data_IF_593438723054
#
_entry.id   IF_593438723054
#
_cell.length_a   1.000
_cell.length_b   1.000
_cell.length_c   1.000
_cell.angle_alpha   90.00
_cell.angle_beta   90.00
_cell.angle_gamma   90.00
#
_symmetry.space_group_name_H-M   'P 1'
#
loop_
_entity.id
_entity.type
_entity.pdbx_description
1 polymer ?
#
# COMPACT_ATOMS: atom_id res chain seq x y z
N UNK A 1 -9.06 21.09 17.62
CA UNK A 1 -8.89 22.01 16.65
C UNK A 1 -7.76 21.49 15.28
N UNK A 2 -6.59 21.14 15.79
CA UNK A 2 -5.56 20.54 15.06
C UNK A 2 -5.74 19.51 14.02
N UNK A 3 -6.25 18.53 14.87
CA UNK A 3 -6.46 17.15 14.58
C UNK A 3 -8.01 17.30 13.20
N UNK A 4 -8.56 18.55 13.29
CA UNK A 4 -9.56 18.69 12.41
C UNK A 4 -8.68 19.58 11.16
N UNK A 5 -8.25 20.36 11.52
CA UNK A 5 -7.60 21.11 10.33
C UNK A 5 -6.95 19.93 9.35
N UNK A 6 -6.09 19.27 10.31
CA UNK A 6 -4.70 17.96 9.40
C UNK A 6 -5.77 17.13 8.56
N UNK A 7 -7.13 16.55 9.36
CA UNK A 7 -8.31 16.11 8.36
C UNK A 7 -8.42 16.64 7.41
N UNK A 8 -8.76 17.80 6.86
CA UNK A 8 -8.74 18.70 6.14
C UNK A 8 -7.77 18.40 5.03
N UNK A 9 -6.48 18.85 5.55
CA UNK A 9 -5.04 18.62 4.72
C UNK A 9 -5.17 17.28 4.10
N UNK A 10 -5.85 16.60 4.54
CA UNK A 10 -5.46 14.88 3.69
C UNK A 10 -7.62 13.93 3.46
N UNK A 11 -7.82 14.92 2.47
CA UNK A 11 -9.61 14.63 2.24
C UNK A 11 -9.94 13.45 2.18
N UNK A 12 -8.62 12.38 1.06
CA UNK A 12 -9.60 11.19 1.46
C UNK A 12 -9.24 10.15 2.17
N UNK A 13 -8.60 10.62 2.86
CA UNK A 13 -8.63 9.91 4.59
C UNK A 13 -8.89 9.89 5.78
N UNK A 14 -9.33 8.66 6.42
CA UNK A 14 -9.58 8.65 7.80
C UNK A 14 -8.58 8.10 8.60
N UNK A 15 -8.76 7.95 10.02
CA UNK A 15 -7.50 7.02 10.47
C UNK A 15 -8.30 6.08 10.71
N UNK A 16 -7.60 4.58 11.15
CA UNK A 16 -7.32 3.38 11.68
C UNK A 16 -8.65 3.32 12.85
N UNK A 17 -9.70 2.50 12.54
CA UNK A 17 -10.40 1.77 13.78
C UNK A 17 -9.55 1.38 14.95
N UNK A 18 -9.55 1.15 16.12
CA UNK A 18 -8.62 0.06 17.31
C UNK A 18 -8.53 -1.31 16.58
N UNK A 19 -10.03 -1.55 15.74
CA UNK A 19 -10.26 -3.03 15.50
C UNK A 19 -9.29 -3.06 13.98
N UNK A 20 -9.50 -2.14 12.97
CA UNK A 20 -8.64 -2.39 11.66
C UNK A 20 -6.73 -2.41 12.61
N UNK A 21 -6.98 -1.26 13.69
CA UNK A 21 -5.40 -1.62 13.80
C UNK A 21 -4.96 -3.00 14.59
N UNK A 22 -5.93 -3.78 14.91
CA UNK A 22 -5.60 -5.18 15.68
C UNK A 22 -5.38 -5.98 14.86
N UNK A 23 -6.24 -5.27 13.29
CA UNK A 23 -6.29 -6.75 12.35
C UNK A 23 -5.25 -6.59 11.25
N UNK A 24 -4.08 -5.09 11.14
CA UNK A 24 -3.65 -5.48 10.36
C UNK A 24 -2.00 -5.97 11.55
N UNK A 25 -2.14 -5.59 12.61
CA UNK A 25 -1.18 -6.60 13.43
C UNK A 25 -1.17 -8.14 13.31
N UNK A 26 -2.09 -8.11 13.55
CA UNK A 26 -2.34 -9.39 13.44
C UNK A 26 -2.06 -10.92 12.29
N UNK A 27 -2.67 -9.46 10.94
CA UNK A 27 -2.68 -10.26 10.29
C UNK A 27 -1.09 -9.95 9.28
N UNK A 28 -0.75 -8.67 9.62
CA UNK A 28 0.84 -8.94 8.78
C UNK A 28 2.38 -9.15 9.38
N UNK A 29 1.79 -8.71 10.96
CA UNK A 29 3.12 -9.19 11.97
C UNK A 29 2.77 -10.57 12.34
N UNK A 30 1.94 -11.33 12.22
CA UNK A 30 1.98 -13.15 12.04
C UNK A 30 2.19 -13.74 10.90
N UNK A 31 2.81 -13.08 9.21
CA UNK A 31 2.39 -13.14 8.28
C UNK A 31 4.19 -14.00 7.75
N UNK A 32 4.02 -15.26 7.61
CA UNK A 32 5.56 -15.46 6.91
C UNK A 32 6.24 -15.05 6.09
N UNK A 33 5.88 -14.09 5.24
CA UNK A 33 5.95 -13.19 4.04
C UNK A 33 6.96 -11.91 5.21
N UNK A 34 6.18 -11.50 6.34
CA UNK A 34 6.73 -10.21 6.77
C UNK A 34 7.68 -10.68 7.90
N UNK A 35 7.82 -12.03 8.36
CA UNK A 35 8.61 -12.80 9.60
C UNK A 35 9.74 -12.79 8.86
N UNK A 36 9.97 -13.32 7.34
CA UNK A 36 11.20 -13.49 6.32
C UNK A 36 11.73 -12.58 5.78
N UNK A 37 11.31 -11.26 5.55
CA UNK A 37 11.63 -9.95 5.01
C UNK A 37 12.20 -9.10 6.34
N UNK A 38 11.70 -8.82 7.22
CA UNK A 38 11.75 -8.22 8.67
C UNK A 38 11.40 -9.18 9.88
N UNK A 39 12.35 -9.77 9.51
CA UNK A 39 12.67 -10.71 11.20
C UNK A 39 12.11 -9.81 12.94
N UNK A 40 12.61 -8.67 12.81
CA UNK A 40 12.81 -8.50 13.74
C UNK A 40 11.08 -7.26 13.85
N UNK A 41 10.89 -7.36 12.76
CA UNK A 41 9.69 -6.16 12.72
C UNK A 41 8.42 -6.55 14.20
N UNK A 42 7.95 -7.88 13.93
CA UNK A 42 7.05 -8.06 15.10
C UNK A 42 7.46 -7.64 16.48
N UNK A 43 8.69 -7.81 17.05
CA UNK A 43 8.98 -7.42 18.35
C UNK A 43 8.45 -6.57 18.67
N UNK A 44 8.42 -5.36 18.16
CA UNK A 44 7.69 -3.79 17.99
C UNK A 44 6.00 -3.22 17.56
N UNK A 45 5.54 -4.56 18.14
CA UNK A 45 3.56 -4.35 18.17
C UNK A 45 2.84 -3.32 18.42
N UNK A 46 3.53 -2.95 19.72
CA UNK A 46 3.07 -1.88 20.30
C UNK A 46 3.64 -0.43 19.32
N UNK A 47 4.52 -0.30 19.27
CA UNK A 47 5.19 0.76 18.28
C UNK A 47 4.26 0.93 17.02
N UNK A 48 4.59 0.25 16.48
CA UNK A 48 3.39 0.07 14.90
C UNK A 48 2.05 0.59 15.43
N UNK A 49 1.23 0.04 16.57
CA UNK A 49 -0.04 0.51 16.52
C UNK A 49 -0.45 1.57 16.82
N UNK A 50 0.81 2.37 18.01
CA UNK A 50 0.98 3.83 18.00
C UNK A 50 1.29 4.46 16.77
N UNK A 51 1.86 4.39 15.80
CA UNK A 51 2.18 4.90 14.74
C UNK A 51 1.10 4.99 13.77
N UNK A 52 0.32 3.79 13.49
CA UNK A 52 -0.81 3.80 12.68
C UNK A 52 -2.21 4.57 13.39
N UNK A 53 -1.76 5.23 14.63
CA UNK A 53 -3.19 6.20 14.96
C UNK A 53 -2.39 7.54 14.69
N UNK A 54 -1.22 7.98 14.72
CA UNK A 54 -1.00 9.12 13.80
C UNK A 54 -0.88 9.42 12.14
N UNK A 55 -1.81 9.89 12.64
CA UNK A 55 -2.44 10.43 11.39
C UNK A 55 -1.38 12.13 10.47
N UNK A 56 -1.48 12.39 11.65
CA UNK A 56 -0.29 13.88 11.45
C UNK A 56 0.94 13.66 11.09
N UNK A 57 1.45 12.90 10.29
CA UNK A 57 2.57 12.66 10.23
C UNK A 57 2.56 11.46 9.10
N UNK A 58 1.70 11.67 8.11
CA UNK A 58 1.68 11.35 6.26
C UNK A 58 2.42 12.05 5.80
N UNK A 59 2.98 11.05 4.54
CA UNK A 59 3.56 11.74 3.74
C UNK A 59 3.24 11.90 1.95
N UNK A 60 3.32 12.39 1.25
CA UNK A 60 3.33 11.35 -0.17
C UNK A 60 4.82 11.05 -0.91
N UNK A 61 4.33 9.62 -1.38
CA UNK A 61 5.90 9.25 -1.61
C UNK A 61 5.88 10.25 -3.29
N UNK A 62 7.18 9.81 -3.84
CA UNK A 62 7.79 10.86 -4.49
C UNK A 62 7.43 9.87 -5.66
N UNK A 63 7.21 10.18 -6.83
CA UNK A 63 7.42 8.98 -8.64
C UNK A 63 8.57 8.37 -8.20
N UNK A 64 9.73 8.95 -7.97
CA UNK A 64 10.68 7.88 -8.05
C UNK A 64 10.78 6.71 -6.92
N UNK A 65 10.13 7.49 -5.53
CA UNK A 65 9.33 6.25 -4.24
C UNK A 65 8.85 5.40 -4.91
N UNK A 66 7.46 5.96 -5.37
CA UNK A 66 6.34 5.28 -6.04
C UNK A 66 7.24 4.06 -7.40
N UNK A 67 7.98 4.59 -7.99
CA UNK A 67 8.47 3.36 -8.98
C UNK A 67 9.29 2.73 -8.35
N UNK A 68 9.79 2.46 -7.13
CA UNK A 68 10.69 1.60 -6.29
C UNK A 68 10.02 0.96 -5.32
N UNK A 69 8.92 0.89 -4.84
CA UNK A 69 8.30 0.53 -3.79
C UNK A 69 7.93 -1.11 -4.02
N UNK A 70 8.35 -1.57 -2.86
CA UNK A 70 8.91 -3.46 -2.98
C UNK A 70 7.68 -3.79 -2.48
N UNK A 71 6.99 -4.96 -2.51
CA UNK A 71 5.64 -5.24 -2.20
C UNK A 71 4.56 -4.92 -3.01
N UNK A 72 4.39 -4.30 -4.33
CA UNK A 72 3.79 -3.22 -4.62
C UNK A 72 3.49 -3.24 -6.07
N UNK A 73 2.49 -3.12 -7.19
CA UNK A 73 2.30 -3.47 -8.29
C UNK A 73 2.40 -2.41 -8.98
N UNK A 74 2.80 -0.59 -8.24
CA UNK A 74 3.06 0.58 -8.87
C UNK A 74 3.91 0.60 -9.60
N UNK A 75 5.15 0.14 -8.85
CA UNK A 75 5.93 0.06 -10.27
C UNK A 75 6.03 -0.46 -11.62
N UNK A 76 5.37 -1.61 -11.29
CA UNK A 76 4.54 -2.46 -12.59
C UNK A 76 3.83 -1.38 -13.36
N UNK A 77 2.87 -1.39 -13.16
CA UNK A 77 1.80 -0.60 -13.16
C UNK A 77 2.20 0.80 -14.04
N UNK A 78 3.35 1.42 -13.45
CA UNK A 78 3.61 2.92 -13.89
C UNK A 78 4.69 2.90 -15.08
N UNK A 79 5.74 1.20 -15.47
CA UNK A 79 6.37 1.00 -16.30
C UNK A 79 5.76 0.27 -17.56
N UNK A 80 4.23 0.00 -17.54
CA UNK A 80 3.87 -0.55 -18.30
C UNK A 80 2.76 0.32 -18.98
N UNK A 81 2.02 1.30 -18.19
CA UNK A 81 1.51 2.89 -18.35
C UNK A 81 -0.27 1.65 -18.61
N UNK A 82 -0.50 0.88 -17.67
CA UNK A 82 -1.72 0.02 -17.56
C UNK A 82 -2.48 1.39 -17.56
N UNK A 83 -3.89 0.73 -17.79
CA UNK A 83 -4.82 2.01 -17.30
C UNK A 83 -5.75 1.45 -15.89
N UNK A 84 -6.94 2.81 -15.66
CA UNK A 84 -7.87 2.21 -14.51
C UNK A 84 -8.54 1.43 -15.46
N UNK A 85 -8.81 1.17 -16.51
CA UNK A 85 -10.20 0.11 -16.83
C UNK A 85 -9.23 -1.49 -16.85
N UNK A 86 -8.19 -1.49 -17.43
CA UNK A 86 -7.38 -2.52 -16.69
C UNK A 86 -7.22 -3.13 -15.21
N UNK A 87 -6.90 -2.04 -14.63
CA UNK A 87 -7.38 -2.31 -12.90
C UNK A 87 -8.56 -2.74 -12.00
N UNK A 88 -10.03 -2.05 -12.85
CA UNK A 88 -11.30 -2.23 -12.51
C UNK A 88 -11.71 -3.79 -13.09
N UNK A 89 -11.05 -4.34 -14.14
CA UNK A 89 -11.41 -5.45 -14.98
C UNK A 89 -11.03 -6.47 -13.88
N UNK A 90 -10.32 -6.49 -13.46
CA UNK A 90 -9.43 -8.03 -12.43
C UNK A 90 -10.38 -8.04 -11.44
N UNK A 91 -11.31 -8.85 -11.28
CA UNK A 91 -12.38 -9.31 -10.10
C UNK A 91 -11.07 -9.83 -8.97
N UNK A 92 -9.74 -10.65 -9.10
CA UNK A 92 -9.23 -10.99 -8.04
C UNK A 92 -8.69 -9.87 -7.26
N UNK A 93 -9.06 -8.70 -7.82
CA UNK A 93 -8.69 -7.44 -6.44
C UNK A 93 -9.83 -6.29 -6.39
N UNK A 94 -10.26 -5.52 -5.42
CA UNK A 94 -10.99 -4.91 -5.26
C UNK A 94 -11.37 -3.37 -5.94
N UNK A 95 -10.29 -3.59 -7.10
CA UNK A 95 -10.37 -2.13 -7.26
C UNK A 95 -11.16 -1.64 -7.95
N UNK A 96 -12.12 -2.11 -8.11
CA UNK A 96 -13.62 -1.68 -8.82
C UNK A 96 -14.31 -0.92 -7.49
N UNK A 97 -14.04 -1.65 -6.31
CA UNK A 97 -14.81 -1.24 -5.00
C UNK A 97 -14.11 0.04 -4.43
N UNK A 98 -13.27 0.49 -4.98
CA UNK A 98 -12.47 1.69 -4.87
C UNK A 98 -12.45 2.66 -4.88
N UNK A 99 -12.21 2.23 -6.52
CA UNK A 99 -12.86 3.05 -7.99
C UNK A 99 -14.11 3.84 -7.93
N UNK A 100 -14.82 3.05 -7.21
CA UNK A 100 -16.54 3.47 -6.70
C UNK A 100 -16.47 4.56 -5.75
N UNK A 101 -15.76 3.81 -4.60
CA UNK A 101 -15.78 4.34 -3.49
C UNK A 101 -15.13 6.72 -3.89
N UNK A 102 -13.74 6.36 -4.58
CA UNK A 102 -13.77 7.24 -4.84
C UNK A 102 -14.61 8.82 -5.91
N UNK A 103 -15.39 7.92 -6.78
CA UNK A 103 -16.42 8.64 -7.56
C UNK A 103 -17.34 8.90 -6.49
N UNK A 104 -17.69 7.96 -5.66
CA UNK A 104 -19.35 8.26 -4.85
C UNK A 104 -19.50 9.63 -4.29
N UNK A 105 -20.83 9.96 -4.13
CA UNK A 105 -20.89 11.28 -3.57
C UNK A 105 -21.87 11.74 -2.33
N UNK A 106 -20.99 11.46 -1.03
CA UNK A 106 -19.78 11.93 -1.19
C UNK A 106 -18.73 10.89 -1.64
N UNK A 107 -17.71 11.59 -1.70
CA UNK A 107 -16.38 10.22 -1.71
C UNK A 107 -16.00 9.83 -0.57
N UNK A 108 -15.99 8.54 -0.61
CA UNK A 108 -14.84 7.69 0.67
C UNK A 108 -14.06 8.00 1.18
N UNK A 109 -14.06 8.03 1.99
CA UNK A 109 -12.51 8.36 2.98
C UNK A 109 -12.00 6.51 3.38
N UNK A 110 -10.44 6.65 2.96
CA UNK A 110 -9.78 5.56 3.24
C UNK A 110 -8.62 6.15 4.45
N UNK A 111 -8.55 4.18 5.01
CA UNK A 111 -7.61 4.63 5.75
C UNK A 111 -5.72 4.70 5.06
N UNK A 112 -5.00 5.45 5.45
CA UNK A 112 -3.64 5.62 4.83
C UNK A 112 -2.89 4.25 4.44
N UNK A 113 -2.81 4.22 2.86
CA UNK A 113 -1.65 3.06 2.76
C UNK A 113 -0.70 2.84 4.11
N UNK A 114 -0.24 1.56 4.32
CA UNK A 114 1.38 1.30 5.26
C UNK A 114 2.57 1.13 4.59
N UNK A 115 3.41 1.70 4.78
CA UNK A 115 4.95 1.80 3.99
C UNK A 115 5.73 2.08 4.74
N UNK A 116 6.89 0.08 5.12
CA UNK A 116 8.03 0.39 5.82
C UNK A 116 9.01 0.76 5.23
N UNK A 117 9.99 1.65 5.93
CA UNK A 117 11.48 2.09 5.37
C UNK A 117 12.14 1.41 6.15
N UNK A 118 13.15 0.51 5.23
CA UNK A 118 14.24 0.19 6.31
C UNK A 118 15.28 1.03 6.34
N UNK A 119 16.65 0.71 7.40
CA UNK A 119 17.92 1.09 7.42
C UNK A 119 18.54 1.80 6.15
N UNK A 120 18.16 1.57 5.43
CA UNK A 120 19.20 1.65 3.82
C UNK A 120 18.39 2.84 3.01
N UNK A 121 17.00 3.19 3.57
CA UNK A 121 16.01 3.56 2.58
C UNK A 121 15.43 2.83 2.07
N UNK A 122 15.16 1.73 1.49
CA UNK A 122 14.15 0.96 0.97
C UNK A 122 12.49 0.91 1.63
N UNK A 123 11.78 0.92 0.75
CA UNK A 123 10.37 0.68 1.02
C UNK A 123 9.66 -0.23 0.75
N UNK A 124 8.73 -0.57 1.37
CA UNK A 124 8.02 -2.33 1.57
C UNK A 124 6.67 -1.65 1.90
N UNK A 125 5.55 -2.27 0.97
CA UNK A 125 4.44 -1.91 1.10
C UNK A 125 3.58 -2.97 2.37
N UNK A 126 3.40 -2.45 3.25
CA UNK A 126 2.72 -3.36 4.53
C UNK A 126 1.12 -3.55 4.17
N UNK A 127 0.82 -2.20 4.38
CA UNK A 127 -0.83 -2.42 3.66
C UNK A 127 -1.33 -1.05 2.59
N UNK A 128 -2.28 -1.66 2.34
CA UNK A 128 -2.79 0.06 1.24
C UNK A 128 -2.69 -0.25 0.06
N UNK A 129 -1.99 -1.61 -0.97
CA UNK A 129 -1.35 -1.36 -1.91
C UNK A 129 -2.52 -0.98 -3.05
N UNK A 130 -3.73 -1.74 -3.05
CA UNK A 130 -4.92 -1.76 -4.26
C UNK A 130 -5.41 0.14 -3.72
N UNK A 131 -5.21 0.63 -2.75
CA UNK A 131 -5.84 2.24 -2.68
C UNK A 131 -5.28 3.13 -3.22
N UNK A 132 -4.02 2.82 -2.62
CA UNK A 132 -2.41 3.35 -4.08
C UNK A 132 -2.46 3.35 -4.99
N UNK A 133 -2.34 2.06 -5.62
CA UNK A 133 -2.09 2.01 -6.94
C UNK A 133 -3.71 2.40 -7.72
N UNK A 134 -4.73 2.21 -7.06
CA UNK A 134 -5.95 2.95 -7.92
C UNK A 134 -5.71 4.77 -7.81
N UNK A 135 -5.53 4.91 -7.01
CA UNK A 135 -5.13 6.46 -7.03
C UNK A 135 -4.11 6.97 -7.87
N UNK A 136 -2.84 6.11 -7.95
CA UNK A 136 -1.93 6.60 -8.79
C UNK A 136 -1.99 6.22 -10.28
N UNK A 137 -3.02 5.11 -10.92
CA UNK A 137 -3.17 5.59 -11.85
C UNK A 137 -4.59 5.84 -12.09
N UNK A 138 -4.80 6.83 -11.47
CA UNK A 138 -6.12 7.85 -12.04
C UNK A 138 -5.19 9.43 -11.78
N UNK A 139 -3.71 9.22 -11.93
CA UNK A 139 -3.10 10.58 -12.08
C UNK A 139 -3.09 11.43 -10.62
N UNK A 140 -3.30 10.36 -9.43
CA UNK A 140 -3.32 11.72 -7.91
C UNK A 140 -2.41 10.34 -7.33
N UNK A 141 -2.51 10.89 -5.95
CA UNK A 141 -1.85 10.35 -5.12
C UNK A 141 -2.34 9.83 -4.07
N UNK A 142 -2.00 9.40 -2.72
CA UNK A 142 -2.18 9.10 -2.02
C UNK A 142 -1.59 9.12 -0.64
N UNK A 143 -1.92 9.56 0.29
CA UNK A 143 -0.51 10.56 2.02
C UNK A 143 -0.12 8.75 2.22
N UNK A 144 0.45 8.37 2.22
CA UNK A 144 1.43 7.26 3.59
C UNK A 144 1.74 7.32 5.20
N UNK A 145 1.46 6.07 5.50
CA UNK A 145 1.84 6.07 6.79
C UNK A 145 3.40 5.61 6.14
N UNK A 146 4.73 6.27 6.95
CA UNK A 146 5.98 5.61 6.88
C UNK A 146 6.26 4.83 8.32
N UNK A 147 6.31 3.76 8.23
CA UNK A 147 6.99 3.08 9.60
C UNK A 147 8.07 2.60 9.37
N UNK A 148 9.44 3.13 10.47
CA UNK A 148 10.62 2.95 10.15
C UNK A 148 10.51 1.42 10.81
N UNK A 149 11.91 0.66 10.39
CA UNK A 149 12.29 -0.54 10.44
C UNK A 149 13.81 -0.40 10.91
N UNK A 150 14.51 -0.99 12.18
CA UNK A 150 15.85 -0.11 11.94
C UNK A 150 16.98 -1.17 11.77
N UNK A 151 16.53 -2.43 10.75
CA UNK A 151 17.71 -2.83 10.23
C UNK A 151 16.88 -2.98 8.93
N UNK A 152 17.99 -3.82 7.89
CA UNK A 152 17.66 -4.04 6.34
C UNK A 152 16.96 -4.89 5.80
N UNK A 153 15.94 -5.22 5.47
CA UNK A 153 15.28 -5.68 4.66
C UNK A 153 16.05 -7.37 4.17
N UNK A 154 15.61 -8.50 4.14
CA UNK A 154 16.10 -9.60 3.76
C UNK A 154 15.99 -9.48 1.86
N UNK A 155 17.42 -9.14 1.48
CA UNK A 155 16.79 -9.29 -0.14
C UNK A 155 16.33 -10.34 -0.71
N UNK A 156 16.63 -11.43 -0.84
CA UNK A 156 16.55 -12.77 -1.09
C UNK A 156 14.50 -12.82 -1.15
N UNK A 157 13.94 -12.50 0.15
CA UNK A 157 13.15 -12.63 0.29
C UNK A 157 12.12 -11.71 -0.80
N UNK A 158 12.82 -9.90 -0.51
CA UNK A 158 11.74 -9.05 -0.66
C UNK A 158 11.88 -9.52 -2.41
N UNK A 159 13.26 -9.81 -2.95
CA UNK A 159 12.88 -10.18 -4.42
C UNK A 159 11.74 -11.04 -4.84
N UNK A 160 11.81 -11.96 -3.84
CA UNK A 160 11.09 -13.37 -4.32
C UNK A 160 9.45 -13.01 -4.58
N UNK A 161 9.15 -12.02 -3.13
CA UNK A 161 7.98 -11.21 -3.24
C UNK A 161 7.11 -9.69 -4.19
N UNK A 162 8.66 -9.61 -5.09
CA UNK A 162 8.34 -9.06 -5.89
C UNK A 162 7.83 -9.74 -7.23
N UNK A 163 8.91 -10.81 -7.45
CA UNK A 163 8.46 -11.29 -8.68
C UNK A 163 6.86 -11.96 -8.30
N UNK A 164 6.58 -12.38 -7.43
CA UNK A 164 5.09 -12.96 -7.43
C UNK A 164 4.04 -11.81 -7.68
N UNK A 165 4.15 -11.09 -6.89
CA UNK A 165 3.22 -9.66 -7.59
C UNK A 165 3.53 -8.90 -9.10
N UNK A 166 4.36 -9.21 -9.73
CA UNK A 166 4.51 -8.96 -11.28
C UNK A 166 4.09 -10.11 -11.72
N UNK A 167 4.17 -11.19 -11.64
CA UNK A 167 3.68 -12.08 -12.09
C UNK A 167 2.05 -12.36 -12.22
N UNK A 168 1.82 -12.07 -10.94
CA UNK A 168 0.04 -11.65 -10.77
C UNK A 168 -0.51 -10.86 -11.50
N UNK A 169 0.16 -10.09 -12.56
CA UNK A 169 -0.23 -8.96 -13.24
C UNK A 169 0.33 -9.42 -14.44
N UNK A 170 1.27 -10.01 -15.01
CA UNK A 170 1.34 -10.43 -16.56
C UNK A 170 0.54 -11.46 -16.62
N UNK A 171 0.20 -12.55 -15.17
CA UNK A 171 -0.26 -13.17 -15.78
C UNK A 171 -1.93 -13.19 -16.09
N UNK A 172 -2.47 -12.25 -15.04
CA UNK A 172 -3.86 -11.83 -15.65
C UNK A 172 -4.13 -10.95 -17.11
N UNK A 173 -3.06 -10.15 -17.18
CA UNK A 173 -2.75 -9.09 -18.22
C UNK A 173 -2.81 -10.39 -19.93
N UNK A 174 -2.39 -11.52 -19.22
CA UNK A 174 -1.78 -12.72 -20.06
C UNK A 174 -3.05 -13.16 -20.50
N UNK A 175 -3.84 -13.41 -19.42
CA UNK A 175 -5.07 -14.59 -19.67
C UNK A 175 -6.00 -13.48 -20.12
N UNK A 176 -5.92 -12.17 -20.20
CA UNK A 176 -7.03 -10.97 -20.86
C UNK A 176 -6.66 -11.17 -22.66
N UNK A 177 -4.85 -11.25 -22.90
CA UNK A 177 -4.74 -11.17 -23.65
C UNK A 177 -4.75 -12.51 -24.98
N UNK A 178 -4.99 -13.34 -24.02
CA UNK A 178 -5.07 -15.50 -24.74
C UNK A 178 -6.70 -14.92 -25.07
N UNK A 179 -7.54 -14.14 -24.00
CA UNK A 179 -9.12 -14.70 -24.47
C UNK A 179 -9.64 -13.87 -25.97
N UNK A 180 -8.90 -13.50 -26.89
CA UNK A 180 -9.56 -13.34 -28.10
C UNK A 180 -8.72 -14.16 -29.06
#
# INVERSE_FOLDING_TARGET
MIKLMEMVKYRHIRPYTKVEMNQITDEYLNNNKFKEVMPNFAKDKDDVLTKLQDIDKLEYLSEKELSRLNNSKIPSIMSSGKDIAHLIGQEKFNYKEIYDGIKSVPPKKFTPPVVVKDKTGKLFMLDGDDKLTIFVALGSNLPVKKVNYSRKFNQEYMEYYNKAHMNDLSSHAGSIGVGY
#
